data_IF_114222244398
#
_entry.id   IF_114222244398
#
_cell.length_a   1.000
_cell.length_b   1.000
_cell.length_c   1.000
_cell.angle_alpha   90.00
_cell.angle_beta   90.00
_cell.angle_gamma   90.00
#
_symmetry.space_group_name_H-M   'P 1'
#
loop_
_entity.id
_entity.type
_entity.pdbx_description
1 polymer ?
#
# COMPACT_ATOMS: atom_id res chain seq x y z
N UNK A 1 -19.91 25.00 0.61
CA UNK A 1 -19.01 24.03 -0.54
C UNK A 1 -17.85 23.40 -0.32
N UNK A 2 -17.53 22.15 0.73
CA UNK A 2 -16.61 21.56 0.76
C UNK A 2 -15.25 21.75 -0.26
N UNK A 3 -15.24 22.19 -1.53
CA UNK A 3 -14.11 21.48 -2.85
C UNK A 3 -14.04 20.61 -2.74
N UNK A 4 -14.82 19.93 -2.31
CA UNK A 4 -14.48 18.01 -2.33
C UNK A 4 -15.85 17.57 -3.71
N UNK A 5 -15.54 16.34 -3.69
CA UNK A 5 -17.05 15.31 -3.99
C UNK A 5 -17.95 14.98 -2.85
N UNK A 6 -18.89 14.85 -3.34
CA UNK A 6 -20.30 14.40 -2.72
C UNK A 6 -19.35 13.01 -2.00
N UNK A 7 -19.57 12.93 -0.42
CA UNK A 7 -19.20 11.83 -0.03
C UNK A 7 -19.54 10.72 -0.03
N UNK A 8 -20.92 10.29 -1.51
CA UNK A 8 -20.72 8.68 -1.92
C UNK A 8 -19.98 8.92 -3.58
N UNK A 9 -19.83 9.62 -3.67
CA UNK A 9 -18.66 9.90 -5.17
C UNK A 9 -17.38 9.09 -4.35
N UNK A 10 -17.00 9.68 -3.16
CA UNK A 10 -15.71 9.01 -2.37
C UNK A 10 -15.88 7.71 -2.10
N UNK A 11 -17.09 7.47 -1.56
CA UNK A 11 -17.15 5.89 -0.83
C UNK A 11 -17.62 5.30 -1.67
N UNK A 12 -18.38 4.85 -2.39
CA UNK A 12 -19.01 3.58 -3.26
C UNK A 12 -17.76 2.58 -3.56
N UNK A 13 -16.49 2.78 -4.37
CA UNK A 13 -15.82 2.58 -5.27
C UNK A 13 -15.18 1.82 -4.36
N UNK A 14 -14.41 2.64 -3.07
CA UNK A 14 -13.66 2.22 -1.65
C UNK A 14 -14.63 1.01 -0.93
N UNK A 15 -15.33 0.98 -1.00
CA UNK A 15 -16.38 0.05 -0.46
C UNK A 15 -16.58 -1.11 -1.05
N UNK A 16 -16.68 -1.14 -2.25
CA UNK A 16 -17.00 -2.23 -3.38
C UNK A 16 -15.46 -2.58 -3.04
N UNK A 17 -14.34 -2.01 -3.03
CA UNK A 17 -13.11 -3.04 -3.28
C UNK A 17 -12.79 -3.36 -2.27
N UNK A 18 -13.29 -2.79 -0.82
CA UNK A 18 -12.68 -3.73 0.33
C UNK A 18 -14.08 -4.89 0.93
N UNK A 19 -15.39 -4.53 0.31
CA UNK A 19 -16.02 -6.19 0.38
C UNK A 19 -15.34 -6.87 -0.52
N UNK A 20 -15.32 -6.74 -2.11
CA UNK A 20 -14.62 -7.76 -2.83
C UNK A 20 -13.47 -8.65 -2.54
N UNK A 21 -12.49 -7.97 -2.17
CA UNK A 21 -11.64 -8.39 -2.01
C UNK A 21 -11.50 -8.77 0.08
N UNK A 22 -12.09 -8.28 0.61
CA UNK A 22 -12.58 -8.96 1.80
C UNK A 22 -13.09 -10.47 1.55
N UNK A 23 -14.30 -10.20 0.64
CA UNK A 23 -14.48 -11.85 0.85
C UNK A 23 -13.71 -13.14 -0.14
N UNK A 24 -12.70 -12.33 -0.90
CA UNK A 24 -11.89 -13.67 -1.23
C UNK A 24 -10.67 -13.83 0.10
N UNK A 25 -10.33 -12.76 0.47
CA UNK A 25 -9.29 -12.64 1.39
C UNK A 25 -10.40 -13.72 2.81
N UNK A 26 -11.35 -13.47 2.93
CA UNK A 26 -11.88 -14.43 4.16
C UNK A 26 -12.33 -16.12 3.80
N UNK A 27 -12.51 -16.44 2.51
CA UNK A 27 -12.30 -17.74 1.89
C UNK A 27 -10.76 -17.93 1.60
N UNK A 28 -9.84 -16.85 1.99
CA UNK A 28 -8.34 -18.03 1.78
C UNK A 28 -7.86 -17.81 0.15
N UNK A 29 -8.20 -17.06 -0.68
CA UNK A 29 -8.26 -16.64 -1.98
C UNK A 29 -7.02 -15.62 -2.13
N UNK A 30 -6.16 -16.11 -2.95
CA UNK A 30 -5.18 -15.22 -3.20
C UNK A 30 -5.14 -15.80 -4.77
N UNK A 31 -4.06 -14.76 -5.50
CA UNK A 31 -3.77 -14.95 -6.81
C UNK A 31 -2.33 -15.48 -6.79
N UNK A 32 -1.92 -15.80 -5.35
CA UNK A 32 -0.60 -16.53 -5.71
C UNK A 32 -0.04 -17.50 -6.31
N UNK A 33 1.39 -17.66 -6.51
CA UNK A 33 2.06 -18.81 -7.68
C UNK A 33 2.61 -19.93 -6.61
N UNK A 34 2.21 -19.58 -5.49
CA UNK A 34 2.21 -20.84 -4.87
C UNK A 34 1.68 -22.32 -4.72
N UNK A 35 0.90 -22.24 -5.67
CA UNK A 35 0.51 -23.97 -6.49
C UNK A 35 1.92 -24.43 -7.20
N UNK A 36 2.74 -23.69 -7.50
CA UNK A 36 3.81 -24.28 -7.77
C UNK A 36 4.60 -25.27 -6.57
N UNK A 37 4.61 -25.05 -5.58
CA UNK A 37 4.66 -26.11 -4.41
C UNK A 37 3.87 -27.54 -4.85
N UNK A 38 2.88 -27.54 -4.90
CA UNK A 38 2.46 -28.94 -5.39
C UNK A 38 3.06 -29.95 -6.46
N UNK A 39 3.53 -29.12 -7.66
CA UNK A 39 4.53 -29.71 -8.35
C UNK A 39 5.64 -30.49 -7.91
N UNK A 40 5.99 -30.28 -6.50
CA UNK A 40 7.14 -30.89 -5.97
C UNK A 40 6.79 -31.81 -4.71
N UNK A 41 5.38 -31.37 -4.08
CA UNK A 41 5.17 -32.18 -3.08
C UNK A 41 3.60 -33.24 -3.32
N UNK A 42 3.09 -32.49 -4.05
CA UNK A 42 1.54 -33.17 -4.75
C UNK A 42 2.27 -33.93 -5.41
N UNK A 43 0.88 -35.08 -5.59
CA UNK A 43 0.19 -35.79 -7.01
C UNK A 43 -1.05 -35.36 -7.91
N UNK A 44 -0.67 -35.62 -9.05
CA UNK A 44 -1.76 -34.91 -10.07
C UNK A 44 -2.25 -33.68 -9.82
N UNK A 45 -3.00 -33.63 -10.71
CA UNK A 45 -3.80 -31.56 -10.52
C UNK A 45 -3.51 -31.02 -8.70
N UNK A 46 -3.19 -29.68 -9.12
CA UNK A 46 -3.48 -29.59 -7.70
C UNK A 46 -5.10 -29.00 -6.93
N UNK A 47 -5.42 -29.65 -6.12
CA UNK A 47 -6.94 -29.63 -5.93
C UNK A 47 -7.56 -28.20 -5.28
N UNK A 48 -6.82 -27.48 -5.05
CA UNK A 48 -6.82 -26.24 -4.70
C UNK A 48 -6.58 -24.67 -4.77
N UNK A 49 -6.19 -25.04 -6.74
CA UNK A 49 -6.15 -24.65 -7.73
C UNK A 49 -7.38 -23.94 -8.57
N UNK A 50 -7.97 -22.36 -8.45
CA UNK A 50 -9.62 -22.30 -8.56
C UNK A 50 -9.64 -21.99 -10.26
N UNK A 51 -8.69 -20.95 -10.45
CA UNK A 51 -8.38 -20.58 -12.18
C UNK A 51 -7.10 -20.43 -12.77
N UNK A 52 -6.61 -20.40 -14.07
CA UNK A 52 -5.82 -20.27 -14.62
C UNK A 52 -4.49 -20.92 -14.04
N UNK A 53 -3.22 -20.57 -14.29
CA UNK A 53 -1.99 -21.68 -13.43
C UNK A 53 -1.15 -21.18 -12.92
N UNK A 54 -0.19 -21.61 -11.92
CA UNK A 54 0.98 -21.04 -11.20
C UNK A 54 1.67 -20.23 -12.28
N UNK A 55 2.57 -19.67 -11.91
CA UNK A 55 3.64 -18.86 -12.76
C UNK A 55 4.66 -19.43 -12.09
N UNK A 56 5.58 -20.24 -12.58
CA UNK A 56 6.83 -20.55 -12.60
C UNK A 56 8.34 -19.71 -12.26
N UNK A 57 7.70 -18.54 -13.11
CA UNK A 57 9.37 -17.51 -13.41
C UNK A 57 8.92 -16.64 -12.09
N UNK A 58 7.74 -16.38 -11.21
CA UNK A 58 7.59 -15.72 -10.35
C UNK A 58 8.33 -16.19 -8.71
N UNK A 59 9.28 -16.77 -8.93
CA UNK A 59 9.99 -17.15 -7.68
C UNK A 59 10.36 -16.58 -6.84
N UNK A 60 10.83 -15.21 -6.88
CA UNK A 60 10.70 -13.71 -6.15
C UNK A 60 9.53 -14.22 -5.03
N UNK A 61 8.18 -14.06 -5.21
CA UNK A 61 7.08 -14.64 -4.85
C UNK A 61 6.97 -15.79 -3.99
N UNK A 62 6.47 -16.79 -4.61
CA UNK A 62 6.23 -17.89 -4.37
C UNK A 62 7.15 -18.88 -3.93
N UNK A 63 8.38 -18.90 -4.23
CA UNK A 63 9.59 -19.80 -3.54
C UNK A 63 10.48 -18.84 -2.77
N UNK A 64 10.87 -17.72 -2.80
CA UNK A 64 11.88 -16.67 -1.52
C UNK A 64 10.55 -15.94 -0.60
N UNK A 65 9.82 -15.28 -1.15
CA UNK A 65 9.12 -14.78 0.04
C UNK A 65 7.84 -15.69 0.75
N UNK A 66 7.65 -16.50 0.11
CA UNK A 66 6.42 -17.24 0.83
C UNK A 66 6.61 -18.15 2.09
N UNK A 67 8.18 -18.94 1.30
CA UNK A 67 9.18 -19.78 2.05
C UNK A 67 9.31 -18.90 3.45
N UNK A 68 9.93 -17.93 3.34
CA UNK A 68 10.47 -17.43 4.75
C UNK A 68 8.82 -16.56 5.46
N UNK A 69 7.89 -16.43 5.08
CA UNK A 69 6.63 -16.21 5.37
C UNK A 69 6.52 -17.81 6.26
N UNK A 70 6.46 -18.54 5.64
CA UNK A 70 5.88 -19.87 6.39
C UNK A 70 6.95 -20.54 7.16
N UNK A 71 8.28 -20.30 7.01
CA UNK A 71 9.00 -20.61 8.41
C UNK A 71 8.72 -19.38 9.59
N UNK A 72 8.31 -18.31 9.33
CA UNK A 72 8.09 -17.32 10.47
C UNK A 72 6.89 -17.56 10.66
N UNK A 73 6.27 -18.09 9.97
CA UNK A 73 4.74 -19.10 11.02
C UNK A 73 5.04 -19.81 11.76
N UNK A 74 5.61 -20.95 11.29
CA UNK A 74 6.18 -21.99 12.31
C UNK A 74 7.01 -21.34 13.15
N UNK A 75 7.59 -20.41 13.47
CA UNK A 75 8.57 -20.26 14.79
C UNK A 75 7.92 -19.70 15.73
N UNK A 76 6.48 -18.88 15.54
CA UNK A 76 5.74 -18.24 16.09
C UNK A 76 6.10 -16.61 16.29
N UNK A 77 6.74 -16.07 15.23
CA UNK A 77 6.40 -14.55 14.50
C UNK A 77 7.76 -14.11 15.62
N UNK A 78 8.85 -14.66 16.12
CA UNK A 78 10.26 -13.98 16.66
C UNK A 78 10.58 -12.99 16.11
N UNK A 79 11.31 -12.23 16.86
CA UNK A 79 12.01 -10.94 15.99
C UNK A 79 13.26 -11.76 15.18
N UNK A 80 13.59 -12.61 16.14
CA UNK A 80 15.00 -13.25 14.99
C UNK A 80 14.45 -14.81 14.41
N UNK A 81 14.60 -14.80 13.40
CA UNK A 81 14.27 -16.24 12.44
C UNK A 81 15.41 -17.38 12.46
N UNK A 82 15.39 -18.42 12.65
CA UNK A 82 16.86 -18.88 13.03
C UNK A 82 16.70 -20.10 12.09
N UNK A 83 15.51 -19.96 10.76
CA UNK A 83 16.00 -21.04 9.66
C UNK A 83 17.43 -21.15 9.07
N UNK A 84 18.20 -20.24 9.41
CA UNK A 84 19.45 -20.26 8.52
C UNK A 84 20.49 -20.28 10.02
N UNK A 85 21.63 -20.91 10.03
CA UNK A 85 22.77 -20.20 10.81
C UNK A 85 23.32 -19.17 10.52
N UNK A 86 23.09 -18.35 12.20
CA UNK A 86 23.36 -16.76 12.80
C UNK A 86 22.48 -16.36 12.65
N UNK A 87 20.78 -16.83 12.57
CA UNK A 87 19.78 -16.57 12.55
C UNK A 87 19.65 -14.76 11.47
N UNK A 88 18.06 -14.32 11.27
CA UNK A 88 17.80 -12.90 10.51
C UNK A 88 16.55 -12.35 11.37
N UNK A 89 16.96 -10.90 11.10
CA UNK A 89 16.43 -10.14 11.89
C UNK A 89 15.14 -9.97 10.94
N UNK A 90 13.76 -10.71 10.92
CA UNK A 90 12.46 -10.55 10.50
C UNK A 90 11.90 -9.05 10.55
N UNK A 91 12.10 -8.05 11.55
CA UNK A 91 11.61 -6.76 11.71
C UNK A 91 12.84 -6.02 10.51
N UNK A 92 13.49 -6.30 9.69
CA UNK A 92 14.16 -5.75 8.29
C UNK A 92 14.03 -6.36 7.43
N UNK A 93 14.36 -7.75 7.06
CA UNK A 93 14.48 -8.45 6.19
C UNK A 93 12.74 -9.07 5.82
N UNK A 94 12.99 -8.75 4.36
CA UNK A 94 11.77 -10.05 3.94
C UNK A 94 10.06 -9.95 4.04
N UNK A 95 9.92 -8.19 4.75
CA UNK A 95 8.74 -7.74 5.18
C UNK A 95 8.18 -9.12 5.73
N UNK A 96 9.04 -9.51 7.10
CA UNK A 96 8.08 -10.59 8.10
C UNK A 96 7.16 -10.52 8.77
N UNK A 97 6.54 -11.47 8.73
CA UNK A 97 5.54 -11.08 10.28
C UNK A 97 5.82 -11.65 12.06
N UNK A 98 6.31 -10.29 12.62
CA UNK A 98 6.96 -10.50 14.02
C UNK A 98 5.98 -9.87 15.05
N UNK A 99 6.39 -10.49 16.64
CA UNK A 99 5.73 -9.66 16.97
C UNK A 99 6.53 -8.30 17.87
N UNK A 100 6.81 -7.68 16.86
CA UNK A 100 7.74 -6.08 17.29
C UNK A 100 6.53 -5.55 16.77
N UNK A 101 6.84 -4.09 17.42
CA UNK A 101 5.95 -2.94 17.35
C UNK A 101 5.94 -2.13 16.18
N UNK A 102 6.97 -2.47 14.74
CA UNK A 102 7.14 -1.90 13.92
C UNK A 102 6.25 -2.46 12.98
N UNK A 103 5.90 -3.70 13.22
CA UNK A 103 4.52 -4.72 12.46
C UNK A 103 3.37 -3.71 12.79
N UNK A 104 3.08 -2.92 13.50
CA UNK A 104 2.21 -1.97 13.13
C UNK A 104 2.28 -0.89 12.14
N UNK A 105 3.32 -0.52 11.44
CA UNK A 105 3.66 -0.24 10.23
C UNK A 105 3.34 -0.88 8.56
N UNK A 106 3.65 -1.92 8.90
CA UNK A 106 3.69 -3.35 8.26
C UNK A 106 1.93 -3.64 7.40
N UNK A 107 1.17 -3.43 7.47
CA UNK A 107 -0.26 -3.89 7.55
C UNK A 107 -0.76 -4.96 6.49
N UNK A 108 0.18 -5.00 5.41
CA UNK A 108 0.50 -6.38 5.09
C UNK A 108 0.45 -8.02 5.55
N UNK A 109 1.26 -7.43 6.47
CA UNK A 109 1.52 -9.08 7.09
C UNK A 109 0.60 -9.19 8.47
N UNK A 110 -0.43 -8.39 9.06
CA UNK A 110 -1.00 -8.01 9.67
C UNK A 110 -2.16 -9.64 9.98
N UNK A 111 -2.35 -9.74 8.64
CA UNK A 111 -3.00 -11.31 8.33
C UNK A 111 -2.69 -12.47 9.22
N UNK A 112 -1.04 -12.52 9.40
CA UNK A 112 -0.38 -13.69 9.35
C UNK A 112 -0.41 -13.78 11.05
N UNK A 113 -0.56 -12.84 12.26
CA UNK A 113 -0.56 -12.46 13.04
C UNK A 113 -2.01 -13.46 13.70
N UNK A 114 -3.10 -12.71 13.34
CA UNK A 114 -4.49 -13.51 13.45
C UNK A 114 -6.04 -13.84 13.22
N UNK A 115 -5.26 -14.23 11.87
CA UNK A 115 -5.65 -15.75 10.73
C UNK A 115 -4.88 -16.79 9.98
N UNK A 116 -5.58 -17.47 9.99
CA UNK A 116 -4.53 -18.80 9.22
C UNK A 116 -3.92 -18.82 8.09
N UNK A 117 -2.97 -19.49 8.10
CA UNK A 117 -1.99 -18.93 6.63
C UNK A 117 -2.46 -18.44 5.60
N UNK A 118 -3.45 -19.27 4.77
CA UNK A 118 -4.34 -19.08 3.63
C UNK A 118 -4.97 -17.77 3.94
N UNK A 119 -5.67 -17.15 4.30
CA UNK A 119 -6.06 -15.42 4.79
C UNK A 119 -5.06 -14.77 4.55
N UNK A 120 -4.08 -15.31 5.59
CA UNK A 120 -3.07 -14.03 6.17
C UNK A 120 -2.41 -13.96 4.57
N UNK A 121 -1.75 -14.97 3.44
CA UNK A 121 -1.71 -15.05 2.06
C UNK A 121 -2.38 -14.27 1.72
N UNK A 122 -3.84 -14.23 1.66
CA UNK A 122 -4.64 -13.74 0.95
C UNK A 122 -4.65 -12.38 1.60
N UNK A 123 -4.66 -11.75 2.75
CA UNK A 123 -4.42 -10.23 3.14
C UNK A 123 -2.57 -9.78 2.46
N UNK A 124 -1.92 -10.68 2.68
CA UNK A 124 -0.59 -9.93 2.16
C UNK A 124 -0.75 -9.60 0.43
N UNK A 125 -1.52 -10.09 -0.26
CA UNK A 125 -1.74 -10.38 -1.52
C UNK A 125 -3.24 -9.23 -1.61
N UNK A 126 -4.04 -9.07 -1.12
CA UNK A 126 -5.01 -7.89 -1.75
C UNK A 126 -4.89 -7.46 -0.98
N UNK A 127 -4.35 -6.63 -0.28
CA UNK A 127 -4.31 -5.40 1.19
C UNK A 127 -3.51 -4.06 -0.03
N UNK A 128 -2.04 -4.58 -0.19
CA UNK A 128 -1.69 -3.17 -1.30
C UNK A 128 -2.29 -3.10 -2.73
N UNK A 129 -2.79 -3.79 -3.05
CA UNK A 129 -3.52 -4.18 -4.15
C UNK A 129 -4.79 -2.75 -3.68
N UNK A 130 -5.33 -3.40 -2.78
CA UNK A 130 -6.72 -2.22 -2.05
C UNK A 130 -6.17 -1.12 -2.44
N UNK A 131 -5.39 -0.76 -1.43
CA UNK A 131 -4.47 0.59 -1.43
C UNK A 131 -4.30 1.30 -2.63
N UNK A 132 -3.64 0.59 -3.41
CA UNK A 132 -3.49 0.83 -4.54
C UNK A 132 -5.07 1.22 -5.83
N UNK A 133 -5.88 0.54 -5.90
CA UNK A 133 -7.09 0.85 -6.37
C UNK A 133 -7.32 1.51 -5.66
N UNK A 134 -7.75 1.91 -4.50
CA UNK A 134 -8.83 2.77 -3.59
C UNK A 134 -7.34 4.24 -3.70
N UNK A 135 -6.54 4.40 -3.51
CA UNK A 135 -5.79 5.62 -3.83
C UNK A 135 -5.92 6.31 -5.22
N UNK A 136 -5.36 5.22 -5.59
CA UNK A 136 -5.59 6.04 -7.56
C UNK A 136 -6.93 6.68 -7.40
N UNK A 137 -8.37 5.73 -7.26
CA UNK A 137 -9.40 5.91 -7.32
C UNK A 137 -9.45 7.23 -6.71
N UNK A 138 -9.31 7.34 -5.59
CA UNK A 138 -9.73 9.07 -4.60
C UNK A 138 -8.44 10.05 -4.97
N UNK A 139 -7.90 9.58 -5.85
CA UNK A 139 -6.98 10.70 -6.25
C UNK A 139 -8.04 11.21 -8.01
N UNK A 140 -7.88 10.13 -8.56
CA UNK A 140 -8.94 10.44 -9.77
C UNK A 140 -10.08 11.32 -9.70
N UNK A 141 -10.85 10.81 -8.71
CA UNK A 141 -11.97 11.56 -8.45
C UNK A 141 -11.70 12.93 -7.98
N UNK A 142 -11.11 12.90 -7.00
CA UNK A 142 -10.75 14.34 -6.64
C UNK A 142 -9.98 15.87 -7.61
N UNK A 143 -9.58 15.09 -8.59
CA UNK A 143 -9.70 15.91 -9.72
C UNK A 143 -10.44 15.96 -10.75
N UNK A 144 -11.37 14.91 -10.89
CA UNK A 144 -12.25 15.08 -11.89
C UNK A 144 -13.63 14.08 -11.44
N UNK A 145 -14.44 15.41 -10.57
CA UNK A 145 -15.05 14.94 -9.83
C UNK A 145 -16.34 14.83 -10.37
N UNK A 146 -16.45 14.81 -11.40
CA UNK A 146 -17.69 15.35 -12.56
C UNK A 146 -17.73 13.21 -13.34
N UNK A 147 -16.68 12.77 -12.82
CA UNK A 147 -16.06 11.39 -13.58
C UNK A 147 -16.08 10.29 -13.21
N UNK A 148 -16.80 10.25 -11.96
CA UNK A 148 -16.42 9.03 -11.27
C UNK A 148 -16.14 7.59 -11.44
N UNK A 149 -17.05 7.09 -12.94
CA UNK A 149 -17.08 5.93 -13.37
C UNK A 149 -15.65 5.85 -14.21
N UNK A 150 -15.42 6.75 -14.64
CA UNK A 150 -14.17 6.57 -15.72
C UNK A 150 -12.89 7.23 -14.57
N UNK A 151 -12.96 7.69 -13.52
CA UNK A 151 -12.41 7.65 -12.46
C UNK A 151 -11.40 6.11 -11.75
N UNK A 152 -12.94 5.24 -11.96
CA UNK A 152 -12.71 3.85 -11.64
C UNK A 152 -12.60 2.86 -12.70
N UNK A 153 -12.49 3.08 -13.91
CA UNK A 153 -12.07 2.85 -15.07
C UNK A 153 -10.91 2.63 -15.16
N UNK A 154 -9.94 4.00 -14.91
CA UNK A 154 -8.63 3.97 -14.52
C UNK A 154 -7.96 3.80 -13.42
N UNK A 155 -8.57 3.81 -12.37
CA UNK A 155 -8.03 3.04 -11.41
C UNK A 155 -7.70 1.68 -11.67
N UNK A 156 -8.86 0.72 -12.09
CA UNK A 156 -8.82 -0.68 -12.40
C UNK A 156 -8.18 -0.64 -13.60
N UNK A 157 -7.89 0.27 -14.62
CA UNK A 157 -6.72 -0.05 -15.88
C UNK A 157 -5.43 0.04 -15.02
N UNK A 158 -4.96 1.05 -14.16
CA UNK A 158 -3.64 1.02 -14.02
C UNK A 158 -3.60 -0.38 -12.75
N UNK A 159 -4.08 -0.83 -12.25
CA UNK A 159 -3.59 -1.60 -11.06
C UNK A 159 -3.74 -3.07 -11.81
N UNK A 160 -4.52 -3.23 -13.11
CA UNK A 160 -4.62 -4.80 -13.48
C UNK A 160 -3.13 -4.45 -14.88
N UNK A 161 -2.45 -3.26 -14.70
CA UNK A 161 -1.31 -3.13 -15.72
C UNK A 161 0.19 -4.07 -15.41
N UNK A 162 0.41 -4.36 -16.50
CA UNK A 162 1.39 -5.90 -16.98
C UNK A 162 2.73 -5.18 -15.53
N UNK A 163 2.80 -3.95 -15.77
CA UNK A 163 4.14 -3.63 -14.58
C UNK A 163 3.63 -4.13 -13.18
N UNK A 164 1.86 -3.55 -12.60
CA UNK A 164 1.69 -3.96 -10.99
C UNK A 164 1.72 -5.82 -11.01
N UNK A 165 1.59 -6.26 -12.50
CA UNK A 165 0.73 -7.61 -12.48
C UNK A 165 2.74 -8.53 -12.65
N UNK A 166 3.43 -8.16 -13.14
CA UNK A 166 4.61 -8.76 -13.30
C UNK A 166 5.21 -8.32 -11.74
N UNK A 167 5.10 -7.80 -10.98
CA UNK A 167 5.84 -7.39 -10.13
C UNK A 167 4.68 -7.42 -8.78
N UNK A 168 4.44 -8.07 -8.81
CA UNK A 168 2.88 -8.01 -7.78
C UNK A 168 3.53 -8.69 -6.22
N UNK A 169 4.38 -8.02 -5.52
CA UNK A 169 4.21 -7.81 -4.13
C UNK A 169 4.29 -6.58 -3.36
N UNK A 170 4.45 -6.73 -1.82
CA UNK A 170 3.63 -5.00 -1.14
C UNK A 170 4.62 -4.66 -1.29
N UNK A 171 6.23 -5.01 -1.58
CA UNK A 171 7.21 -3.98 -1.87
C UNK A 171 7.14 -2.93 -2.77
N UNK A 172 6.69 -3.50 -3.62
CA UNK A 172 6.40 -2.82 -5.14
C UNK A 172 5.29 -2.03 -5.22
N UNK A 173 4.15 -2.54 -4.70
CA UNK A 173 2.37 -1.90 -4.71
C UNK A 173 2.67 -0.82 -3.99
N UNK A 174 3.22 -1.14 -2.14
CA UNK A 174 3.10 0.08 -1.58
C UNK A 174 3.64 1.54 -1.90
N UNK A 175 4.32 1.57 -2.73
CA UNK A 175 5.10 2.77 -3.31
C UNK A 175 3.97 3.52 -4.46
N UNK A 176 2.96 2.73 -4.98
CA UNK A 176 2.08 3.33 -5.65
C UNK A 176 1.15 4.00 -4.68
N UNK A 177 0.56 3.07 -4.05
CA UNK A 177 -0.32 3.45 -3.18
C UNK A 177 -0.17 4.88 -2.58
N UNK A 178 1.26 4.64 -1.96
CA UNK A 178 1.76 5.86 -1.21
C UNK A 178 1.81 6.95 -2.35
N UNK A 179 2.41 6.87 -2.90
CA UNK A 179 2.21 8.19 -4.64
C UNK A 179 0.78 9.18 -4.75
N UNK A 180 -0.14 8.02 -4.54
CA UNK A 180 -1.37 8.41 -4.70
C UNK A 180 -2.02 8.68 -2.80
N UNK A 181 -1.80 8.27 -2.42
CA UNK A 181 -2.12 8.98 -0.69
C UNK A 181 -1.59 10.44 -0.63
N UNK A 182 -0.03 10.31 -1.12
CA UNK A 182 0.40 11.75 -0.65
C UNK A 182 -0.06 12.83 -1.82
N UNK A 183 -0.52 12.66 -2.98
CA UNK A 183 -1.14 12.69 -4.07
C UNK A 183 -2.97 13.69 -3.51
N UNK A 184 -3.00 12.74 -2.83
CA UNK A 184 -4.45 13.32 -2.48
C UNK A 184 -4.45 14.00 -1.18
N UNK A 185 -3.14 13.69 -0.61
CA UNK A 185 -3.00 14.88 1.00
C UNK A 185 -2.71 16.30 0.33
N UNK A 186 -2.09 16.49 -1.02
CA UNK A 186 -1.80 17.34 -1.37
C UNK A 186 -2.79 18.70 -2.28
N UNK A 187 -3.89 17.77 -2.94
CA UNK A 187 -4.95 17.69 -3.35
C UNK A 187 -5.82 18.58 -2.39
N UNK A 188 -6.31 17.65 -1.36
CA UNK A 188 -7.15 18.04 -0.02
C UNK A 188 -6.79 19.16 0.95
N UNK A 189 -5.14 19.16 0.64
CA UNK A 189 -4.97 20.56 1.68
C UNK A 189 -5.21 21.45 1.08
N UNK A 190 -4.23 21.77 -0.73
CA UNK A 190 -5.34 23.29 -1.36
C UNK A 190 -7.01 23.02 -1.30
N UNK A 191 -7.07 22.17 -1.67
CA UNK A 191 -8.90 22.72 -2.18
C UNK A 191 -9.81 22.28 -1.09
N UNK A 192 -9.52 21.79 -0.15
CA UNK A 192 -10.56 21.29 0.91
C UNK A 192 -10.85 22.50 2.06
N UNK A 193 -12.05 23.01 2.19
CA UNK A 193 -12.22 23.74 3.72
C UNK A 193 -12.31 22.98 4.86
N UNK A 194 -12.53 21.13 4.77
CA UNK A 194 -12.52 20.53 5.97
C UNK A 194 -11.22 20.59 6.53
N UNK A 195 -11.12 21.13 7.87
CA UNK A 195 -9.62 20.11 8.55
C UNK A 195 -9.60 19.08 8.53
N UNK A 196 -10.86 17.77 8.85
CA UNK A 196 -11.08 16.69 9.49
C UNK A 196 -10.46 15.82 7.77
N UNK A 197 -10.56 15.96 6.99
CA UNK A 197 -10.29 15.86 5.78
C UNK A 197 -8.82 16.07 4.81
N UNK A 198 -8.16 16.99 5.57
CA UNK A 198 -6.95 17.65 5.87
C UNK A 198 -5.73 16.77 6.16
N UNK A 199 -6.30 16.56 7.24
CA UNK A 199 -5.54 15.82 8.56
C UNK A 199 -5.56 14.27 8.44
N UNK A 200 -6.87 13.43 7.88
CA UNK A 200 -6.93 12.42 7.68
C UNK A 200 -5.86 11.45 6.19
N UNK A 201 -6.11 12.62 5.33
CA UNK A 201 -5.19 12.52 4.45
C UNK A 201 -3.60 12.73 4.48
N UNK A 202 -2.86 13.00 5.26
CA UNK A 202 -1.95 13.43 5.40
C UNK A 202 -1.46 12.57 6.34
N UNK A 203 -2.77 11.73 7.69
CA UNK A 203 -2.51 10.95 8.45
C UNK A 203 -2.37 9.73 7.70
N UNK A 204 -3.04 9.27 6.57
CA UNK A 204 -2.51 8.21 5.74
C UNK A 204 -1.42 8.29 5.23
N UNK A 205 -1.30 9.38 4.37
CA UNK A 205 0.18 9.58 3.46
C UNK A 205 1.49 9.01 4.40
N UNK A 206 0.97 10.07 5.72
CA UNK A 206 2.41 9.90 6.38
C UNK A 206 2.58 8.20 7.16
N UNK A 207 1.24 7.64 7.36
CA UNK A 207 1.62 6.42 7.81
C UNK A 207 2.26 5.31 6.66
N UNK A 208 1.90 5.87 5.59
CA UNK A 208 2.39 4.93 4.27
C UNK A 208 3.80 4.91 3.96
N UNK A 209 4.24 6.13 4.44
CA UNK A 209 5.53 6.77 4.34
C UNK A 209 6.46 5.74 5.65
N UNK A 210 5.95 5.50 6.41
CA UNK A 210 6.87 4.46 7.09
C UNK A 210 6.28 3.08 6.22
N UNK A 211 5.55 2.71 6.04
CA UNK A 211 4.97 1.43 5.52
C UNK A 211 6.13 1.02 4.55
N UNK A 212 6.34 2.25 3.28
CA UNK A 212 7.06 2.50 2.02
C UNK A 212 8.85 2.00 2.46
N UNK A 213 9.11 3.07 3.31
CA UNK A 213 10.45 3.25 4.21
C UNK A 213 10.95 1.83 4.97
N UNK A 214 9.79 1.22 5.69
CA UNK A 214 10.20 -0.22 6.36
C UNK A 214 10.42 -1.12 5.31
N UNK A 215 10.02 -1.39 4.52
CA UNK A 215 10.16 -1.90 3.02
C UNK A 215 11.91 -2.31 2.50
N UNK A 216 12.29 -1.20 2.95
CA UNK A 216 13.68 -1.17 2.47
C UNK A 216 14.03 -0.69 0.92
N UNK A 217 13.30 -1.12 -0.03
CA UNK A 217 13.12 -1.64 -1.08
C UNK A 217 13.05 -0.43 -2.15
N UNK A 218 14.73 0.10 -2.42
CA UNK A 218 14.18 2.02 -2.50
C UNK A 218 13.83 1.62 -4.71
N UNK A 219 14.12 0.68 -5.58
CA UNK A 219 13.89 0.53 -6.84
C UNK A 219 12.67 1.05 -7.39
N UNK A 220 11.69 0.93 -6.48
CA UNK A 220 9.89 1.48 -6.69
C UNK A 220 9.91 2.84 -5.78
N UNK A 221 10.37 3.06 -4.75
CA UNK A 221 9.95 4.20 -4.06
C UNK A 221 10.62 5.05 -5.06
N UNK A 222 12.03 5.08 -5.55
CA UNK A 222 12.30 6.52 -6.54
C UNK A 222 11.49 6.79 -7.51
N UNK A 223 10.71 5.82 -7.99
CA UNK A 223 10.34 6.43 -9.46
C UNK A 223 8.84 7.20 -8.84
N UNK A 224 8.59 6.87 -7.85
CA UNK A 224 7.19 6.63 -7.51
C UNK A 224 7.80 8.48 -6.45
N UNK A 225 8.79 8.58 -5.72
CA UNK A 225 9.28 10.18 -4.90
C UNK A 225 8.98 10.99 -6.39
N UNK A 226 9.91 11.14 -7.45
CA UNK A 226 10.38 11.52 -8.26
C UNK A 226 8.64 12.33 -9.16
N UNK A 227 7.91 11.43 -9.30
CA UNK A 227 6.82 11.56 -9.70
C UNK A 227 5.91 12.38 -8.83
N UNK A 228 5.78 12.38 -7.63
CA UNK A 228 5.19 12.86 -6.40
C UNK A 228 5.75 14.32 -6.32
N UNK A 229 6.66 14.37 -6.36
CA UNK A 229 7.64 16.10 -6.24
C UNK A 229 7.15 16.63 -6.94
N UNK A 230 7.16 16.50 -8.59
CA UNK A 230 7.40 17.08 -9.25
C UNK A 230 5.45 17.38 -9.03
N UNK A 231 4.80 16.68 -9.28
CA UNK A 231 3.58 16.68 -9.29
C UNK A 231 2.63 17.93 -8.41
N UNK A 232 3.23 17.47 -7.20
CA UNK A 232 3.23 17.72 -5.95
C UNK A 232 3.29 19.59 -6.07
N UNK A 233 4.66 20.13 -6.46
CA UNK A 233 5.08 21.29 -6.66
C UNK A 233 4.21 21.94 -7.92
N UNK A 234 3.94 21.19 -8.18
CA UNK A 234 3.35 21.71 -9.81
C UNK A 234 1.72 22.54 -9.74
N UNK A 235 0.74 21.77 -8.83
CA UNK A 235 -0.23 21.30 -8.13
C UNK A 235 -0.40 22.84 -6.95
N UNK A 236 0.61 22.77 -6.40
CA UNK A 236 0.87 24.29 -5.31
C UNK A 236 1.35 25.21 -5.96
N UNK A 237 1.92 25.31 -7.13
CA UNK A 237 2.22 26.45 -8.14
C UNK A 237 0.88 26.84 -9.06
N UNK A 238 0.59 26.04 -9.45
CA UNK A 238 -0.77 26.52 -10.57
C UNK A 238 -1.71 26.95 -9.26
N UNK A 239 -1.88 26.49 -8.03
CA UNK A 239 -3.36 27.37 -7.47
C UNK A 239 -2.53 28.81 -6.42
N UNK A 240 -1.32 29.03 -6.46
CA UNK A 240 -0.50 30.08 -6.33
C UNK A 240 -0.58 31.03 -7.78
N UNK A 241 -0.31 30.72 -8.73
CA UNK A 241 -0.45 31.50 -10.16
C UNK A 241 -1.75 31.48 -10.84
N UNK A 242 -2.58 30.40 -10.37
CA UNK A 242 -3.87 30.87 -10.93
C UNK A 242 -4.91 31.62 -10.13
N UNK A 243 -4.57 32.16 -8.94
CA UNK A 243 -5.10 33.28 -8.57
C UNK A 243 -6.20 32.66 -7.13
N UNK A 244 -6.43 31.44 -7.60
CA UNK A 244 -7.25 30.67 -6.67
C UNK A 244 -6.47 30.98 -4.75
N UNK A 245 -5.13 31.12 -4.75
CA UNK A 245 -4.17 31.51 -3.11
C UNK A 245 -3.80 33.23 -3.72
N UNK A 246 -3.75 34.21 -3.82
CA UNK A 246 -3.39 35.27 -3.85
C UNK A 246 -1.87 35.71 -3.47
N UNK A 247 -1.86 34.70 -2.20
CA UNK A 247 -0.70 34.70 -0.79
C UNK A 247 -0.30 33.76 -0.97
N UNK A 248 1.16 33.56 -0.10
CA UNK A 248 1.98 32.23 -0.22
C UNK A 248 1.27 31.76 1.51
N UNK A 249 1.48 32.73 2.46
CA UNK A 249 0.89 32.12 3.84
C UNK A 249 0.31 31.49 3.98
N UNK A 250 -1.34 32.04 3.83
CA UNK A 250 -2.81 31.41 3.91
C UNK A 250 -2.71 30.08 2.93
N UNK A 251 -1.90 29.68 1.79
CA UNK A 251 -1.72 28.51 0.83
C UNK A 251 -0.75 27.66 2.03
N UNK A 252 0.92 28.28 2.20
CA UNK A 252 1.62 27.51 2.89
C UNK A 252 0.64 26.72 4.32
N UNK A 253 -0.07 26.89 5.10
CA UNK A 253 -0.61 27.01 5.97
C UNK A 253 -1.74 25.78 5.85
N UNK A 254 -1.93 25.23 4.87
CA UNK A 254 -2.76 24.47 4.28
C UNK A 254 -1.82 22.92 3.93
N UNK A 255 -0.53 23.29 4.00
CA UNK A 255 0.04 21.64 3.29
C UNK A 255 0.73 21.89 5.24
N UNK A 256 0.74 22.39 5.65
CA UNK A 256 1.14 22.14 7.33
C UNK A 256 0.68 20.79 7.74
N UNK A 257 -0.65 20.09 8.25
CA UNK A 257 -0.74 18.38 7.92
C UNK A 257 0.20 17.87 7.26
N UNK A 258 0.26 17.75 6.42
CA UNK A 258 1.28 16.79 5.45
C UNK A 258 3.04 16.82 6.13
N UNK A 259 3.07 18.29 5.83
CA UNK A 259 4.63 18.61 6.77
C UNK A 259 5.18 17.56 7.75
N UNK A 260 3.46 18.19 8.73
CA UNK A 260 3.99 17.33 10.39
C UNK A 260 3.61 15.45 10.39
N UNK A 261 2.68 15.26 9.20
CA UNK A 261 3.05 13.53 9.13
C UNK A 261 4.07 13.34 8.83
N UNK A 262 4.58 14.07 7.74
CA UNK A 262 6.24 13.72 6.90
C UNK A 262 7.66 13.85 8.30
N UNK A 263 6.98 14.96 9.05
CA UNK A 263 8.15 14.79 10.37
C UNK A 263 7.77 13.55 11.35
N UNK A 264 6.76 13.56 11.61
CA UNK A 264 6.17 11.92 12.48
C UNK A 264 6.81 10.88 11.67
N UNK A 265 6.76 10.72 10.18
CA UNK A 265 7.30 9.59 10.13
C UNK A 265 8.44 9.60 10.05
N UNK A 266 9.48 10.56 10.01
CA UNK A 266 10.72 10.44 10.29
C UNK A 266 11.36 10.36 11.39
N UNK A 267 10.39 10.64 12.48
CA UNK A 267 11.18 10.51 14.05
C UNK A 267 10.50 8.48 14.09
N UNK A 268 9.59 8.25 13.83
CA UNK A 268 9.23 7.06 13.41
C UNK A 268 10.02 5.94 13.14
N UNK A 269 10.44 6.15 12.08
CA UNK A 269 11.84 5.58 11.33
C UNK A 269 13.24 5.68 11.85
N UNK A 270 13.15 7.16 12.35
CA UNK A 270 14.41 7.17 13.24
C UNK A 270 14.64 6.28 14.88
N UNK A 271 13.25 6.17 14.94
CA UNK A 271 13.20 4.96 16.86
C UNK A 271 13.02 3.33 15.76
N UNK A 272 12.75 3.41 14.62
CA UNK A 272 13.15 2.26 13.94
C UNK A 272 14.54 1.63 14.17
N UNK A 273 15.13 2.64 13.37
CA UNK A 273 16.29 2.34 12.99
C UNK A 273 18.10 2.12 13.90
N UNK A 274 17.59 3.08 15.32
CA UNK A 274 17.99 2.57 16.47
C UNK A 274 17.45 1.67 17.46
N UNK A 275 16.67 1.17 16.85
CA UNK A 275 15.77 -0.31 17.57
C UNK A 275 16.29 -1.98 17.37
N UNK A 276 17.01 -1.81 15.51
CA UNK A 276 17.25 -2.43 14.97
C UNK A 276 18.84 -2.68 15.12
#
# INVERSE_FOLDING_TARGET
MSGLPRVWVLVWFPVLVVVVLGVLTALGISGSSTGNYWGFFGQGADPHLLAGSPRPIRTDEWLVQSSWIVSQVQQGFPVVNHTLPGGMDATIQNDLPSWDWSTVFRPHVWGFLVLPLAQGMAVRWWLPFAGLLVGAYVFLVSVMPRRPVSSAMLAVALAFSPLIGWWFLPTTIWPYAWAFAVLVAVVWGVRSSSRVARWVSAGVAGYLTVTLAMSIYVPYAVPAVVVVAFVAVGMVLQARFSGEWPRWWPLLRRVVPLVSSAVLAVVVLGVWIVTR
#
